data_IF_022056579342
#
_entry.id   IF_022056579342
#
_cell.length_a   1.000
_cell.length_b   1.000
_cell.length_c   1.000
_cell.angle_alpha   90.00
_cell.angle_beta   90.00
_cell.angle_gamma   90.00
#
_symmetry.space_group_name_H-M   'P 1'
#
loop_
_entity.id
_entity.type
_entity.pdbx_description
1 polymer ?
#
# COMPACT_ATOMS: atom_id res chain seq x y z
N UNK A 1 -20.52 -28.00 -15.49
CA UNK A 1 -20.28 -26.77 -15.69
C UNK A 1 -19.37 -26.41 -15.05
N UNK A 2 -18.81 -25.36 -15.47
CA UNK A 2 -17.14 -25.38 -15.32
C UNK A 2 -16.69 -24.62 -14.17
N UNK A 3 -15.92 -24.86 -12.90
CA UNK A 3 -15.34 -23.86 -12.18
C UNK A 3 -14.43 -22.86 -12.44
N UNK A 4 -14.30 -22.54 -13.82
CA UNK A 4 -13.52 -21.79 -14.41
C UNK A 4 -14.21 -20.51 -14.34
N UNK A 5 -15.90 -20.60 -14.15
CA UNK A 5 -16.77 -18.99 -13.63
C UNK A 5 -15.92 -18.51 -12.88
N UNK A 6 -15.50 -19.25 -11.77
CA UNK A 6 -15.50 -18.61 -10.47
C UNK A 6 -14.09 -17.84 -10.28
N UNK A 7 -13.08 -18.08 -11.31
CA UNK A 7 -11.77 -17.76 -11.31
C UNK A 7 -11.99 -16.41 -12.03
N UNK A 8 -12.88 -15.82 -12.39
CA UNK A 8 -13.06 -14.92 -13.23
C UNK A 8 -13.07 -14.01 -12.73
N UNK A 9 -13.78 -14.11 -11.60
CA UNK A 9 -14.63 -12.94 -10.62
C UNK A 9 -12.93 -12.35 -9.82
N UNK A 10 -11.69 -13.36 -9.95
CA UNK A 10 -11.12 -12.92 -8.95
C UNK A 10 -9.96 -12.21 -9.90
N UNK A 11 -9.83 -10.97 -9.93
CA UNK A 11 -9.43 -9.74 -10.74
C UNK A 11 -7.92 -9.56 -9.93
N UNK A 12 -7.11 -9.91 -10.80
CA UNK A 12 -5.72 -9.76 -10.21
C UNK A 12 -4.99 -8.93 -10.49
N UNK A 13 -4.61 -7.48 -10.02
CA UNK A 13 -4.11 -6.12 -10.64
C UNK A 13 -2.02 -6.95 -10.59
N UNK A 14 -2.13 -5.68 -12.17
CA UNK A 14 -0.68 -5.86 -12.45
C UNK A 14 0.21 -5.56 -11.62
N UNK A 15 -0.21 -3.96 -10.78
CA UNK A 15 0.55 -2.60 -10.29
C UNK A 15 -0.02 -3.28 -8.22
N UNK A 16 0.78 -4.22 -7.90
CA UNK A 16 0.37 -4.15 -6.17
C UNK A 16 0.84 -2.88 -5.88
N UNK A 17 0.73 -2.64 -4.87
CA UNK A 17 1.67 -1.40 -4.14
C UNK A 17 2.94 -1.52 -3.47
N UNK A 18 3.53 -3.32 -3.26
CA UNK A 18 4.51 -3.70 -2.86
C UNK A 18 5.69 -3.38 -3.59
N UNK A 19 5.46 -2.66 -4.96
CA UNK A 19 6.03 -2.44 -6.25
C UNK A 19 5.81 -1.45 -6.70
N UNK A 20 5.61 -0.58 -5.86
CA UNK A 20 5.93 0.55 -6.16
C UNK A 20 6.86 0.93 -5.20
N UNK A 21 7.53 2.20 -5.88
CA UNK A 21 8.48 3.30 -5.35
C UNK A 21 8.14 3.90 -4.44
N UNK A 22 6.49 4.03 -4.09
CA UNK A 22 5.79 4.85 -3.50
C UNK A 22 5.33 4.30 -2.58
N UNK A 23 5.43 2.84 -1.82
CA UNK A 23 5.14 2.45 -0.95
C UNK A 23 6.17 1.78 -0.20
N UNK A 24 5.64 2.36 1.39
CA UNK A 24 6.80 2.41 2.57
C UNK A 24 6.03 1.23 3.40
N UNK A 25 6.88 0.20 3.51
CA UNK A 25 6.72 -1.11 4.22
C UNK A 25 6.45 -0.66 5.76
N UNK A 26 5.15 -1.19 5.92
CA UNK A 26 5.19 -1.53 7.19
C UNK A 26 6.01 -2.35 8.55
N UNK A 27 6.68 -1.72 9.43
CA UNK A 27 7.62 -2.30 10.38
C UNK A 27 7.08 -2.09 11.27
N UNK A 28 6.89 -3.68 12.08
CA UNK A 28 7.02 -3.54 13.60
C UNK A 28 8.19 -3.91 14.90
N UNK A 29 8.34 -2.66 15.62
CA UNK A 29 9.38 -3.04 16.57
C UNK A 29 8.88 -3.23 17.62
N UNK A 30 9.47 -4.24 17.98
CA UNK A 30 9.29 -4.33 19.91
C UNK A 30 10.10 -4.35 20.63
N UNK A 31 9.85 -3.99 22.00
CA UNK A 31 10.86 -3.26 22.92
C UNK A 31 12.10 -3.10 23.26
N UNK A 32 12.59 -4.32 22.50
CA UNK A 32 13.92 -4.49 22.27
C UNK A 32 14.54 -3.99 21.32
N UNK A 33 13.91 -3.25 20.49
CA UNK A 33 14.82 -2.69 19.60
C UNK A 33 14.79 -3.57 18.07
N UNK A 34 14.17 -4.64 18.43
CA UNK A 34 14.50 -5.41 17.10
C UNK A 34 13.32 -5.12 16.03
N UNK A 35 13.37 -5.25 14.89
CA UNK A 35 12.09 -5.41 13.88
C UNK A 35 11.88 -6.29 13.23
N UNK A 36 11.12 -6.59 13.89
CA UNK A 36 9.98 -8.24 13.18
C UNK A 36 9.45 -7.96 11.80
N UNK A 37 8.74 -8.44 11.58
CA UNK A 37 7.83 -8.43 10.58
C UNK A 37 7.41 -7.35 10.05
N UNK A 38 7.35 -7.69 8.71
CA UNK A 38 6.14 -6.74 7.91
C UNK A 38 4.98 -7.68 7.49
N UNK A 39 4.09 -6.15 7.93
CA UNK A 39 2.76 -6.99 7.55
C UNK A 39 2.50 -6.26 5.93
N UNK A 40 2.38 -6.26 5.04
CA UNK A 40 2.47 -5.72 3.60
C UNK A 40 0.69 -4.79 3.53
N UNK A 41 -0.33 -5.77 4.02
CA UNK A 41 -1.47 -4.77 4.58
C UNK A 41 -1.06 -3.39 5.12
N UNK A 42 -0.13 -3.65 5.51
CA UNK A 42 -0.32 -2.08 6.80
C UNK A 42 0.68 -1.28 6.15
N UNK A 43 1.36 -1.42 5.07
CA UNK A 43 2.10 -0.69 4.83
C UNK A 43 1.62 0.70 4.19
N UNK A 44 1.98 1.99 3.78
CA UNK A 44 1.42 3.39 3.78
C UNK A 44 1.97 3.94 2.26
N UNK A 45 1.43 4.94 1.81
CA UNK A 45 1.88 5.21 0.54
C UNK A 45 2.32 6.86 0.56
N UNK A 46 3.61 6.66 0.46
CA UNK A 46 4.26 7.97 0.24
C UNK A 46 3.73 9.26 -0.38
N UNK A 47 2.51 9.40 -1.36
CA UNK A 47 2.29 10.47 -2.02
C UNK A 47 0.86 11.07 -0.96
N UNK A 48 0.58 10.49 -0.22
CA UNK A 48 -0.57 10.81 0.42
C UNK A 48 -0.72 10.67 2.05
N UNK A 49 -1.12 11.73 2.73
CA UNK A 49 -0.65 11.79 4.16
C UNK A 49 -1.26 13.40 4.10
N UNK A 50 -0.92 13.22 5.73
CA UNK A 50 -1.22 14.64 6.62
C UNK A 50 -0.42 14.79 7.62
N UNK A 51 -0.13 16.32 7.46
CA UNK A 51 0.89 16.81 8.87
C UNK A 51 0.22 16.34 10.36
N UNK A 52 1.00 16.05 10.76
CA UNK A 52 0.57 15.71 12.55
C UNK A 52 1.13 17.24 12.95
N UNK A 53 -0.19 18.28 13.44
CA UNK A 53 0.20 19.49 13.44
C UNK A 53 0.78 19.83 15.09
N UNK A 54 1.06 18.60 16.07
CA UNK A 54 1.50 18.32 17.33
C UNK A 54 2.90 18.39 16.95
N UNK A 55 3.27 17.23 16.02
CA UNK A 55 4.69 16.74 16.25
C UNK A 55 5.46 17.64 14.33
N UNK A 56 4.64 17.98 13.70
CA UNK A 56 5.21 18.53 12.38
C UNK A 56 5.39 17.08 11.49
N UNK A 57 5.29 16.12 12.01
CA UNK A 57 5.56 15.11 11.24
C UNK A 57 4.52 14.35 10.23
N UNK A 58 5.29 13.78 8.79
CA UNK A 58 3.69 13.38 8.00
C UNK A 58 3.36 11.79 8.05
N UNK A 59 1.95 11.71 8.78
CA UNK A 59 1.44 10.57 8.80
C UNK A 59 1.27 10.18 7.66
N UNK A 60 1.43 9.27 6.46
CA UNK A 60 0.85 8.37 5.32
C UNK A 60 -0.26 7.98 5.80
N UNK A 61 -0.82 7.93 4.28
CA UNK A 61 -2.43 7.06 4.38
C UNK A 61 -2.12 5.50 3.80
N UNK A 62 -2.45 4.71 4.83
CA UNK A 62 -2.37 3.25 4.51
C UNK A 62 -2.73 3.19 2.66
N UNK A 63 -1.52 2.00 2.22
CA UNK A 63 -1.94 2.10 1.09
C UNK A 63 -2.87 1.49 0.21
N UNK A 64 -3.46 0.66 0.90
CA UNK A 64 -4.47 0.00 0.77
C UNK A 64 -5.92 0.59 0.70
N UNK A 65 -5.88 1.52 1.33
CA UNK A 65 -6.92 2.82 1.33
C UNK A 65 -6.62 3.81 0.48
N UNK A 66 -5.57 4.13 0.06
CA UNK A 66 -5.39 5.00 -1.27
C UNK A 66 -5.60 4.10 -2.81
N UNK A 67 -5.41 2.68 -2.64
CA UNK A 67 -5.74 2.60 -3.93
C UNK A 67 -7.59 2.23 -4.35
N UNK A 68 -8.40 2.27 -2.61
CA UNK A 68 -9.38 2.36 -2.79
C UNK A 68 -10.30 3.65 -3.03
N UNK A 69 -9.48 4.48 -3.22
CA UNK A 69 -9.82 5.95 -2.86
C UNK A 69 -9.81 6.76 -4.68
N UNK A 70 -10.44 6.68 -5.41
CA UNK A 70 -10.29 7.31 -6.85
C UNK A 70 -9.55 8.39 -6.72
N UNK A 71 -9.93 9.47 -6.21
CA UNK A 71 -9.23 10.71 -5.81
C UNK A 71 -7.75 10.53 -5.21
N UNK A 72 -7.46 9.41 -5.13
CA UNK A 72 -6.26 9.51 -4.52
C UNK A 72 -5.20 8.23 -5.90
N UNK A 73 -4.80 7.05 -5.52
CA UNK A 73 -4.10 6.66 -6.75
C UNK A 73 -5.14 5.54 -7.35
N UNK A 74 -6.61 5.00 -6.78
CA UNK A 74 -7.30 4.61 -7.35
C UNK A 74 -7.31 2.98 -7.40
N UNK A 75 -7.87 1.93 -8.03
CA UNK A 75 -7.93 0.49 -8.01
C UNK A 75 -6.73 0.36 -9.30
N UNK A 76 -7.04 1.12 -10.03
CA UNK A 76 -5.99 0.85 -11.36
C UNK A 76 -4.24 1.30 -10.84
N UNK A 77 -4.34 2.15 -9.75
CA UNK A 77 -3.32 2.47 -9.30
C UNK A 77 -2.19 3.79 -10.05
N UNK A 78 -3.11 4.87 -10.59
CA UNK A 78 -2.40 5.47 -11.47
C UNK A 78 -1.51 6.74 -10.79
N UNK A 79 -0.84 6.22 -9.69
CA UNK A 79 0.19 7.07 -9.29
C UNK A 79 0.93 6.45 -9.79
N UNK A 80 1.12 4.68 -9.67
CA UNK A 80 2.13 3.53 -9.46
C UNK A 80 3.30 4.00 -10.13
N UNK A 81 4.08 3.76 -9.74
CA UNK A 81 5.73 3.38 -10.32
C UNK A 81 6.68 2.34 -9.92
N UNK A 82 7.14 1.59 -11.19
CA UNK A 82 7.62 0.44 -10.40
C UNK A 82 9.07 0.65 -10.04
N UNK A 83 9.46 -0.17 -9.35
CA UNK A 83 10.63 -0.13 -8.59
C UNK A 83 11.51 -0.55 -9.43
N UNK A 84 12.20 0.01 -9.90
CA UNK A 84 13.62 -0.63 -10.83
C UNK A 84 14.69 -1.01 -10.30
N UNK A 85 14.91 -2.62 -10.43
CA UNK A 85 16.11 -3.01 -9.66
C UNK A 85 17.84 -2.94 -10.20
#
# INVERSE_FOLDING_TARGET
MSLRLFSSFVVKTKNPCINCVNYIKYKYRNPYDEIYDTNPKLGNCRLFGKENLVTGQIEYDYALLCRLDETQCGKKGKYFNTIIL
#
